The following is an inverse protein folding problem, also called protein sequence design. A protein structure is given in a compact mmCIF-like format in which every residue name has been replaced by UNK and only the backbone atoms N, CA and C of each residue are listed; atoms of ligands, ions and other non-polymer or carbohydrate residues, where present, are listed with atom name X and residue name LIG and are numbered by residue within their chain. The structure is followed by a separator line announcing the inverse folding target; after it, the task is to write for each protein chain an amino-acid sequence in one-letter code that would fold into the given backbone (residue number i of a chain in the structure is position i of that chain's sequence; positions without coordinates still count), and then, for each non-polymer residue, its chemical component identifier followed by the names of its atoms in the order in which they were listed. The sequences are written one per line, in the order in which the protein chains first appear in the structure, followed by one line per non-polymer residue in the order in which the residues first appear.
data_IF_766492519646
#
_entry.id   IF_766492519646
#
_cell.length_a   1.000
_cell.length_b   1.000
_cell.length_c   1.000
_cell.angle_alpha   90.00
_cell.angle_beta   90.00
_cell.angle_gamma   90.00
#
_symmetry.space_group_name_H-M   'P 1'
#
loop_
_entity.id
_entity.type
_entity.pdbx_description
1 polymer ?
#
# COMPACT_ATOMS: atom_id res chain seq x y z
N UNK A 1 -9.72 12.50 6.21
CA UNK A 1 -9.55 11.07 6.78
C UNK A 1 -7.95 10.91 7.47
N UNK A 2 -7.57 10.15 8.51
CA UNK A 2 -6.08 9.85 8.60
C UNK A 2 -5.67 8.48 7.71
N UNK A 3 -4.97 8.40 7.57
CA UNK A 3 -3.95 7.43 6.51
C UNK A 3 -4.05 6.08 7.13
N UNK A 4 -3.93 5.81 8.76
CA UNK A 4 -3.84 4.64 9.39
C UNK A 4 -5.13 3.77 8.93
N UNK A 5 -6.50 4.59 9.22
CA UNK A 5 -7.95 4.64 9.03
C UNK A 5 -8.42 4.45 7.37
N UNK A 6 -7.56 4.75 6.46
CA UNK A 6 -7.80 4.60 4.74
C UNK A 6 -7.11 3.61 4.87
N UNK A 7 -5.91 3.17 5.05
CA UNK A 7 -5.15 1.88 5.13
C UNK A 7 -6.24 1.05 5.56
N UNK A 8 -6.61 0.67 7.41
CA UNK A 8 -7.31 -0.32 7.64
C UNK A 8 -8.68 -0.31 7.22
N UNK A 9 -9.65 0.61 6.12
CA UNK A 9 -10.62 0.54 6.29
C UNK A 9 -11.17 0.87 4.99
N UNK A 10 -10.11 0.99 3.65
CA UNK A 10 -10.34 1.48 2.33
C UNK A 10 -9.45 0.32 1.71
N UNK A 11 -7.88 0.33 2.24
CA UNK A 11 -7.14 -0.15 1.08
C UNK A 11 -6.82 -1.32 1.20
N UNK A 12 -6.56 -2.07 2.72
CA UNK A 12 -6.76 -3.82 3.12
C UNK A 12 -7.97 -3.98 2.56
N UNK A 13 -9.16 -3.75 2.60
CA UNK A 13 -10.18 -4.71 1.70
C UNK A 13 -10.26 -4.31 0.64
N UNK A 14 -9.89 -3.70 -0.16
CA UNK A 14 -9.92 -3.23 -1.68
C UNK A 14 -9.13 -4.17 -2.29
N UNK A 15 -7.73 -3.87 -1.73
CA UNK A 15 -6.43 -4.72 -2.57
C UNK A 15 -6.40 -6.19 -2.33
N UNK A 16 -7.50 -6.69 -1.27
CA UNK A 16 -7.81 -7.77 -1.16
C UNK A 16 -8.25 -8.61 -2.27
N UNK A 17 -9.80 -7.42 -2.41
CA UNK A 17 -11.05 -7.78 -3.46
C UNK A 17 -9.99 -7.97 -5.02
N UNK A 18 -9.38 -6.85 -5.29
CA UNK A 18 -8.68 -6.83 -6.49
C UNK A 18 -7.99 -7.54 -6.72
N UNK A 19 -6.95 -8.70 -5.82
CA UNK A 19 -6.29 -9.82 -6.20
C UNK A 19 -7.45 -10.90 -6.11
N UNK A 20 -8.37 -11.16 -5.19
CA UNK A 20 -9.39 -11.86 -5.55
C UNK A 20 -9.64 -12.14 -6.67
N UNK A 21 -10.19 -11.28 -7.17
CA UNK A 21 -10.81 -11.13 -8.62
C UNK A 21 -9.94 -10.78 -9.66
N UNK A 22 -8.92 -11.17 -9.64
CA UNK A 22 -7.61 -10.96 -10.62
C UNK A 22 -7.63 -9.41 -11.52
N UNK A 23 -8.70 -8.83 -10.76
CA UNK A 23 -8.24 -7.28 -11.92
C UNK A 23 -6.90 -6.71 -11.52
N UNK A 24 -6.72 -6.49 -12.94
CA UNK A 24 -5.10 -6.10 -12.89
C UNK A 24 -5.32 -4.27 -13.33
N UNK A 25 -4.90 -3.22 -12.50
CA UNK A 25 -5.35 -2.12 -12.29
C UNK A 25 -4.12 -1.23 -13.57
N UNK A 26 -4.61 -0.47 -14.24
CA UNK A 26 -3.65 0.30 -15.08
C UNK A 26 -2.19 0.20 -14.80
N UNK A 27 -1.95 0.97 -13.41
CA UNK A 27 -0.71 1.30 -13.27
C UNK A 27 -0.32 0.34 -11.63
N UNK A 28 0.46 0.56 -11.34
CA UNK A 28 0.90 0.08 -9.94
C UNK A 28 0.27 1.00 -8.99
N UNK A 29 0.29 0.82 -7.88
CA UNK A 29 0.12 1.38 -6.31
C UNK A 29 1.57 1.59 -6.06
N UNK A 30 1.14 3.06 -5.13
CA UNK A 30 2.49 3.76 -4.61
C UNK A 30 1.82 4.80 -4.05
N UNK A 31 1.85 3.81 -2.19
CA UNK A 31 1.66 4.64 -1.35
C UNK A 31 2.48 4.73 -0.40
N UNK A 32 3.64 4.13 -0.41
CA UNK A 32 5.31 4.30 0.39
C UNK A 32 5.62 5.44 0.56
N UNK A 33 5.50 6.22 -0.64
CA UNK A 33 5.95 8.10 -0.81
C UNK A 33 4.80 8.78 0.12
N UNK A 34 4.01 8.39 0.27
CA UNK A 34 2.63 8.98 0.64
C UNK A 34 3.17 8.81 2.53
N UNK A 35 3.34 7.53 2.81
CA UNK A 35 3.46 7.07 4.26
C UNK A 35 4.17 7.39 4.51
N UNK A 36 5.77 7.53 3.64
CA UNK A 36 6.83 8.03 4.47
C UNK A 36 6.81 9.16 5.21
N UNK A 37 5.79 9.82 4.25
CA UNK A 37 5.70 11.61 4.74
C UNK A 37 4.75 11.89 5.94
N UNK A 38 3.75 11.04 5.69
CA UNK A 38 2.54 11.12 6.51
C UNK A 38 3.51 10.48 8.19
N UNK A 39 3.87 9.78 8.59
CA UNK A 39 4.31 8.94 9.25
C UNK A 39 6.06 9.76 9.87
N UNK A 40 6.42 10.72 9.51
CA UNK A 40 7.55 11.54 9.46
C UNK A 40 8.14 11.55 11.21
N UNK A 41 6.26 12.15 11.68
CA UNK A 41 6.42 12.53 13.08
C UNK A 41 6.41 11.29 13.72
N UNK A 42 6.02 10.13 13.59
CA UNK A 42 6.43 8.84 14.42
C UNK A 42 7.70 8.12 14.65
N UNK A 43 8.70 8.84 13.63
CA UNK A 43 9.90 8.52 13.39
C UNK A 43 10.24 6.73 13.35
N UNK A 44 11.15 6.47 14.67
CA UNK A 44 11.50 4.81 14.64
C UNK A 44 9.84 3.97 14.62
N UNK A 45 9.03 4.46 15.01
CA UNK A 45 8.05 3.91 15.93
C UNK A 45 6.89 3.14 14.65
N UNK A 46 6.98 4.02 13.25
CA UNK A 46 6.30 3.58 12.05
C UNK A 46 7.55 3.26 11.06
N UNK A 47 8.67 2.92 11.27
CA UNK A 47 9.37 2.40 10.49
C UNK A 47 8.96 0.96 9.32
N UNK A 48 8.78 -0.29 10.96
CA UNK A 48 7.74 -1.37 10.16
C UNK A 48 7.14 -0.94 9.35
N UNK A 49 6.06 -0.38 9.65
CA UNK A 49 4.42 -0.21 8.96
C UNK A 49 5.01 0.60 7.44
N UNK A 50 6.41 1.29 7.52
CA UNK A 50 6.69 1.92 6.25
C UNK A 50 7.32 0.90 5.41
N UNK A 51 7.87 0.13 5.78
CA UNK A 51 8.28 -0.69 5.28
C UNK A 51 7.55 -1.68 4.44
N UNK A 52 6.77 -2.40 5.51
CA UNK A 52 5.23 -3.49 4.71
C UNK A 52 4.97 -3.05 3.84
N UNK A 53 4.66 -1.46 3.63
CA UNK A 53 4.17 -0.53 2.67
C UNK A 53 4.91 -1.24 1.75
N UNK A 54 6.10 -0.29 1.64
CA UNK A 54 6.93 -0.77 0.34
C UNK A 54 6.91 -1.87 0.11
N UNK A 55 6.95 -3.04 0.74
CA UNK A 55 6.78 -4.49 0.37
C UNK A 55 5.25 -4.67 -0.52
N UNK A 56 4.38 -3.96 0.01
CA UNK A 56 3.84 -3.87 -0.74
C UNK A 56 3.85 -3.88 -2.01
N UNK A 57 3.84 -2.65 -2.04
CA UNK A 57 4.08 -1.32 -3.39
C UNK A 57 5.00 -2.25 -4.68
N UNK A 58 5.45 -2.65 -4.11
CA UNK A 58 7.12 -3.42 -5.20
C UNK A 58 6.32 -4.27 -5.88
N UNK A 59 5.53 -5.64 -4.29
CA UNK A 59 4.57 -7.00 -5.10
C UNK A 59 3.93 -6.63 -5.47
N UNK A 60 3.09 -5.47 -5.27
CA UNK A 60 1.43 -5.40 -6.57
C UNK A 60 2.79 -4.66 -7.99
N UNK A 61 3.60 -3.89 -7.73
CA UNK A 61 3.52 -3.58 -9.39
C UNK A 61 4.20 -4.79 -9.81
N UNK A 62 5.19 -5.90 -9.60
CA UNK A 62 5.48 -6.99 -10.42
C UNK A 62 4.20 -7.77 -10.45
N UNK A 63 3.17 -7.81 -9.62
CA UNK A 63 1.70 -8.82 -10.01
C UNK A 63 1.23 -8.10 -11.05
N UNK A 64 1.12 -6.89 -11.20
CA UNK A 64 0.23 -6.06 -12.60
C UNK A 64 0.68 -5.92 -13.48
N UNK A 65 2.37 -6.33 -13.79
CA UNK A 65 2.92 -5.97 -14.86
C UNK A 65 3.36 -7.62 -15.24
N UNK A 66 2.95 -8.45 -14.86
CA UNK A 66 2.88 -10.04 -15.24
C UNK A 66 2.12 -10.35 -16.28
N UNK A 67 2.19 -10.58 -17.44
CA UNK A 67 1.24 -10.52 -18.58
C UNK A 67 0.48 -11.95 -18.51
#
# INVERSE_FOLDING_TARGET
MVLEHWLQWIFLPRMRETVRWGIRPPAACNIHAFAAHSFVSHGLAARPLVQAIRAFDEAFAAWVEKP
#
